data_IF_687944605982
#
_entry.id   IF_687944605982
#
_cell.length_a   1.000
_cell.length_b   1.000
_cell.length_c   1.000
_cell.angle_alpha   90.00
_cell.angle_beta   90.00
_cell.angle_gamma   90.00
#
_symmetry.space_group_name_H-M   'P 1'
#
loop_
_entity.id
_entity.type
_entity.pdbx_description
1 polymer ?
#
# COMPACT_ATOMS: atom_id res chain seq x y z
N UNK A 1 22.54 31.81 28.50
CA UNK A 1 21.77 30.37 28.65
C UNK A 1 21.76 29.65 27.17
N UNK A 2 21.91 28.66 26.97
CA UNK A 2 22.53 27.30 26.07
C UNK A 2 20.65 26.89 26.31
N UNK A 3 20.04 27.21 25.18
CA UNK A 3 18.70 26.68 25.06
C UNK A 3 18.69 25.72 24.29
N UNK A 4 18.66 24.34 24.97
CA UNK A 4 18.68 23.06 24.05
C UNK A 4 17.76 23.13 23.28
N UNK A 5 17.23 23.52 22.68
CA UNK A 5 16.52 23.36 21.48
C UNK A 5 16.19 21.79 21.55
N UNK A 6 15.12 21.13 21.23
CA UNK A 6 15.08 19.74 21.04
C UNK A 6 14.97 19.64 19.89
N UNK A 7 15.68 18.52 19.62
CA UNK A 7 15.84 17.84 18.27
C UNK A 7 14.27 17.98 17.81
N UNK A 8 14.20 18.45 16.15
CA UNK A 8 12.71 18.34 15.50
C UNK A 8 12.39 17.17 15.65
N UNK A 9 11.11 16.78 15.31
CA UNK A 9 10.80 15.69 15.39
C UNK A 9 8.86 15.70 14.33
N UNK A 10 9.11 14.41 14.06
CA UNK A 10 7.75 14.10 13.19
C UNK A 10 6.98 13.29 12.77
N UNK A 11 5.50 13.24 12.77
CA UNK A 11 4.86 12.41 13.75
C UNK A 11 4.41 11.66 12.11
N UNK A 12 4.43 10.20 12.02
CA UNK A 12 3.84 9.51 10.92
C UNK A 12 2.18 9.62 10.74
N UNK A 13 1.62 10.23 9.84
CA UNK A 13 0.03 10.52 9.74
C UNK A 13 -0.48 9.34 10.30
N UNK A 14 -0.33 7.86 9.50
CA UNK A 14 -0.99 6.93 9.50
C UNK A 14 -0.81 5.94 10.91
N UNK A 15 0.14 6.07 11.68
CA UNK A 15 0.39 4.83 12.93
C UNK A 15 0.51 5.64 14.02
N UNK A 16 0.84 7.09 13.96
CA UNK A 16 0.81 8.22 15.01
C UNK A 16 2.24 8.12 16.02
N UNK A 17 3.13 6.98 15.22
CA UNK A 17 4.35 7.41 15.93
C UNK A 17 5.60 8.45 15.35
N UNK A 18 6.21 9.03 16.62
CA UNK A 18 6.86 10.24 16.59
C UNK A 18 8.28 9.38 15.91
N UNK A 19 8.99 10.62 15.27
CA UNK A 19 10.57 9.89 14.75
C UNK A 19 11.30 10.95 14.85
N UNK A 20 12.41 10.79 15.18
CA UNK A 20 13.43 12.45 14.87
C UNK A 20 13.65 13.05 13.20
N UNK A 21 13.70 14.11 13.13
CA UNK A 21 13.59 14.43 12.09
C UNK A 21 14.95 14.60 11.03
N UNK A 22 15.79 14.02 12.18
CA UNK A 22 17.58 13.50 11.72
C UNK A 22 17.83 12.41 11.55
N UNK A 23 16.47 11.52 11.71
CA UNK A 23 16.45 10.12 11.49
C UNK A 23 16.36 9.53 9.98
N UNK A 24 15.61 10.85 9.22
CA UNK A 24 15.44 10.45 7.95
C UNK A 24 14.06 9.06 7.89
N UNK A 25 13.15 8.67 8.69
CA UNK A 25 12.26 7.65 9.06
C UNK A 25 10.67 7.98 8.53
N UNK A 26 10.83 9.26 8.53
CA UNK A 26 9.53 9.76 7.88
C UNK A 26 9.71 9.89 6.20
N UNK A 27 9.18 9.77 5.56
CA UNK A 27 8.96 9.78 3.92
C UNK A 27 7.91 10.15 3.69
N UNK A 28 7.70 11.87 3.52
CA UNK A 28 6.32 12.14 3.05
C UNK A 28 5.28 11.90 4.06
N UNK A 29 5.79 12.18 4.69
CA UNK A 29 4.86 12.32 6.58
C UNK A 29 4.54 10.94 6.82
N UNK A 30 5.26 9.43 5.72
CA UNK A 30 4.66 8.42 6.60
C UNK A 30 6.16 7.90 6.98
N UNK A 31 6.02 7.01 8.34
CA UNK A 31 7.28 6.33 8.66
C UNK A 31 7.86 5.13 7.30
N UNK A 32 8.73 4.68 7.29
CA UNK A 32 9.26 3.58 6.37
C UNK A 32 8.37 2.47 6.18
N UNK A 33 8.09 2.00 7.10
CA UNK A 33 7.05 0.68 7.25
C UNK A 33 5.62 0.94 6.83
N UNK A 34 5.00 2.22 6.97
CA UNK A 34 3.52 2.58 6.66
C UNK A 34 3.79 3.06 5.47
N UNK A 35 5.06 3.65 4.61
CA UNK A 35 5.13 4.14 3.49
C UNK A 35 5.33 2.72 2.51
N UNK A 36 6.22 1.77 2.99
CA UNK A 36 6.18 0.11 1.79
C UNK A 36 4.69 -0.12 1.86
N UNK A 37 4.26 -0.29 3.55
CA UNK A 37 2.78 -0.79 3.19
C UNK A 37 1.79 -0.50 2.75
N UNK A 38 2.04 0.98 1.98
CA UNK A 38 0.69 1.34 0.76
C UNK A 38 1.41 1.31 -0.32
N UNK A 39 2.16 1.07 -0.97
CA UNK A 39 2.98 0.63 -1.77
C UNK A 39 3.55 1.86 -2.66
N UNK A 40 4.12 2.99 -1.81
CA UNK A 40 4.33 3.95 -2.18
C UNK A 40 3.64 4.87 -2.80
N UNK A 41 2.47 4.99 -2.96
CA UNK A 41 1.34 5.72 -2.84
C UNK A 41 1.13 7.05 -2.08
N UNK A 42 1.85 8.06 -2.48
CA UNK A 42 1.22 9.22 -1.19
C UNK A 42 -0.36 9.54 -1.58
N UNK A 43 -0.54 9.23 -0.18
CA UNK A 43 -2.21 10.11 0.01
C UNK A 43 -2.72 11.28 -0.31
N UNK A 44 -1.61 11.93 -1.01
CA UNK A 44 -2.69 13.22 -1.71
C UNK A 44 -4.55 12.66 -2.46
N UNK A 45 -5.00 13.73 -1.66
CA UNK A 45 -6.57 13.34 -2.04
C UNK A 45 -6.55 13.36 -3.43
N UNK A 46 -6.50 12.10 -4.21
CA UNK A 46 -7.22 12.38 -5.56
C UNK A 46 -8.23 12.37 -5.40
N UNK A 47 -9.23 12.96 -4.90
CA UNK A 47 -10.73 13.15 -5.40
C UNK A 47 -10.60 12.58 -7.48
N UNK A 48 -10.78 11.27 -7.66
CA UNK A 48 -11.30 11.12 -8.86
C UNK A 48 -10.95 9.61 -9.23
N UNK A 49 -11.47 8.74 -8.90
CA UNK A 49 -11.95 7.09 -9.98
C UNK A 49 -10.51 6.51 -10.00
N UNK A 50 -10.35 5.46 -8.72
CA UNK A 50 -9.50 4.21 -9.34
C UNK A 50 -10.83 3.42 -9.68
N UNK A 51 -10.87 3.08 -10.99
CA UNK A 51 -12.00 1.90 -11.28
C UNK A 51 -11.40 0.57 -11.45
N UNK A 52 -11.82 0.11 -10.45
CA UNK A 52 -12.42 -1.17 -9.78
C UNK A 52 -12.08 -1.94 -11.65
N UNK A 53 -10.55 -2.64 -11.40
CA UNK A 53 -10.19 -3.96 -12.65
C UNK A 53 -11.15 -4.59 -12.20
N UNK A 54 -11.71 -5.71 -12.40
CA UNK A 54 -12.61 -6.77 -12.61
C UNK A 54 -11.94 -8.01 -12.92
N UNK A 55 -11.35 -8.54 -11.42
CA UNK A 55 -10.94 -9.89 -11.63
C UNK A 55 -12.15 -10.57 -11.91
N UNK A 56 -12.35 -11.67 -13.20
CA UNK A 56 -12.85 -12.00 -13.78
C UNK A 56 -12.36 -13.07 -13.78
N UNK A 57 -12.03 -14.11 -12.96
CA UNK A 57 -11.60 -15.55 -13.52
C UNK A 57 -12.85 -16.17 -13.81
N UNK A 58 -11.91 -16.60 -15.11
CA UNK A 58 -12.87 -17.78 -16.27
C UNK A 58 -12.53 -18.84 -16.12
N UNK A 59 -13.41 -19.60 -15.20
CA UNK A 59 -13.28 -20.83 -15.00
C UNK A 59 -13.48 -22.01 -16.14
N UNK A 60 -12.63 -22.23 -16.98
CA UNK A 60 -12.61 -23.02 -18.05
C UNK A 60 -12.52 -24.28 -17.50
N UNK A 61 -13.79 -24.82 -17.86
CA UNK A 61 -14.02 -26.32 -17.40
C UNK A 61 -13.54 -26.88 -18.88
N UNK A 62 -13.02 -27.95 -18.83
CA UNK A 62 -12.55 -28.98 -19.87
C UNK A 62 -13.93 -29.75 -20.09
N UNK A 63 -14.82 -29.76 -21.51
CA UNK A 63 -15.40 -31.12 -21.48
C UNK A 63 -15.32 -32.24 -21.29
N UNK A 64 -16.09 -33.09 -21.08
CA UNK A 64 -15.79 -35.14 -20.75
C UNK A 64 -15.89 -35.19 -22.19
N UNK A 65 -15.13 -36.25 -22.22
CA UNK A 65 -15.10 -37.11 -23.32
C UNK A 65 -15.95 -38.06 -23.35
N UNK A 66 -17.13 -37.98 -25.20
CA UNK A 66 -18.28 -39.05 -25.37
C UNK A 66 -17.37 -40.41 -25.39
N UNK A 67 -18.02 -41.30 -24.71
CA UNK A 67 -17.60 -42.55 -24.64
C UNK A 67 -18.40 -43.25 -26.30
N UNK A 68 -17.37 -43.54 -27.28
CA UNK A 68 -18.13 -44.22 -28.18
C UNK A 68 -17.61 -45.60 -28.29
N UNK A 69 -18.75 -46.28 -27.52
CA UNK A 69 -18.54 -47.44 -27.94
C UNK A 69 -18.88 -48.10 -29.62
N UNK A 70 -17.92 -48.25 -30.42
CA UNK A 70 -18.15 -48.72 -32.30
C UNK A 70 -18.39 -50.33 -32.17
N UNK A 71 -19.41 -50.90 -31.97
CA UNK A 71 -19.86 -52.59 -31.66
C UNK A 71 -18.93 -52.85 -33.02
#
# INVERSE_FOLDING_TARGET
>A
MKTHEGDPQEECVRCGKVYLSSSNQINHGFCSNCYAANRGLPLIKEEQSASLHDSGSEDSNPPEPEEEEVE
#
